data_IF_454410886259
#
_entry.id   IF_454410886259
#
_cell.length_a   1.000
_cell.length_b   1.000
_cell.length_c   1.000
_cell.angle_alpha   90.00
_cell.angle_beta   90.00
_cell.angle_gamma   90.00
#
_symmetry.space_group_name_H-M   'P 1'
#
loop_
_entity.id
_entity.type
_entity.pdbx_description
1 polymer ?
#
# COMPACT_ATOMS: atom_id res chain seq x y z
N UNK A 1 22.13 3.11 3.57
CA UNK A 1 22.75 3.52 5.06
C UNK A 1 23.25 2.18 5.67
N UNK A 2 24.22 1.55 6.39
CA UNK A 2 24.11 0.62 6.81
C UNK A 2 23.79 0.91 8.40
N UNK A 3 22.58 0.62 8.86
CA UNK A 3 22.05 1.05 10.63
C UNK A 3 22.87 -0.15 11.18
N UNK A 4 23.59 0.66 12.12
CA UNK A 4 24.54 0.38 13.16
C UNK A 4 23.16 -0.65 14.77
N UNK A 5 21.78 -0.55 14.19
CA UNK A 5 20.59 -1.07 15.35
C UNK A 5 20.99 -3.17 15.02
N UNK A 6 21.64 -3.42 16.23
CA UNK A 6 21.25 -4.70 16.01
C UNK A 6 19.80 -5.60 16.61
N UNK A 7 19.06 -5.79 15.75
CA UNK A 7 17.76 -6.18 16.60
C UNK A 7 17.90 -7.54 17.01
N UNK A 8 17.17 -7.73 18.04
CA UNK A 8 17.18 -9.04 19.31
C UNK A 8 16.57 -10.26 18.08
N UNK A 9 16.70 -11.41 18.73
CA UNK A 9 15.67 -12.23 18.08
C UNK A 9 14.17 -12.05 18.17
N UNK A 10 13.88 -11.75 19.22
CA UNK A 10 12.34 -11.30 19.48
C UNK A 10 11.94 -10.01 18.46
N UNK A 11 12.60 -9.03 18.70
CA UNK A 11 12.29 -8.22 17.42
C UNK A 11 12.37 -8.93 16.01
N UNK A 12 13.01 -9.69 15.29
CA UNK A 12 13.24 -10.04 13.98
C UNK A 12 12.29 -10.39 14.52
N UNK A 13 11.65 -11.40 15.20
CA UNK A 13 10.34 -12.59 14.86
C UNK A 13 9.10 -11.73 14.93
N UNK A 14 9.38 -10.53 16.11
CA UNK A 14 8.10 -9.65 15.51
C UNK A 14 8.04 -9.36 14.37
N UNK A 15 9.17 -8.55 13.93
CA UNK A 15 9.01 -7.54 12.37
C UNK A 15 8.56 -9.02 11.13
N UNK A 16 8.90 -10.03 11.39
CA UNK A 16 8.52 -10.93 10.63
C UNK A 16 6.74 -11.30 10.80
N UNK A 17 6.67 -11.86 11.89
CA UNK A 17 5.17 -11.98 12.00
C UNK A 17 4.20 -10.52 11.69
N UNK A 18 4.29 -9.63 11.68
CA UNK A 18 4.02 -8.11 11.61
C UNK A 18 3.71 -8.07 9.80
N UNK A 19 4.83 -8.52 9.39
CA UNK A 19 4.92 -7.96 7.86
C UNK A 19 3.99 -9.58 7.28
N UNK A 20 3.82 -10.45 7.80
CA UNK A 20 3.07 -11.27 7.52
C UNK A 20 1.33 -11.25 8.12
N UNK A 21 0.86 -10.59 9.01
CA UNK A 21 -0.35 -10.02 9.30
C UNK A 21 -0.50 -8.92 8.23
N UNK A 22 0.79 -7.90 8.13
CA UNK A 22 0.10 -6.46 7.28
C UNK A 22 0.03 -7.28 6.05
N UNK A 23 0.95 -8.33 5.13
CA UNK A 23 0.08 -8.83 3.98
C UNK A 23 -1.15 -9.35 4.00
N UNK A 24 -1.15 -10.45 4.83
CA UNK A 24 -2.72 -10.73 4.75
C UNK A 24 -4.13 -9.99 5.22
N UNK A 25 -3.98 -8.85 5.66
CA UNK A 25 -4.35 -8.13 5.63
C UNK A 25 -5.13 -6.69 4.64
N UNK A 26 -3.93 -6.56 4.11
CA UNK A 26 -4.23 -6.09 3.21
C UNK A 26 -4.77 -6.79 1.84
N UNK A 27 -3.98 -7.66 1.82
CA UNK A 27 -4.82 -8.81 0.39
C UNK A 27 -6.40 -8.99 1.31
N UNK A 28 -6.93 -9.43 2.27
CA UNK A 28 -8.26 -9.33 2.97
C UNK A 28 -9.01 -7.93 2.27
N UNK A 29 -8.81 -6.93 2.66
CA UNK A 29 -9.21 -5.79 2.07
C UNK A 29 -9.16 -4.94 0.81
N UNK A 30 -8.39 -5.62 -0.10
CA UNK A 30 -8.17 -5.81 -1.63
C UNK A 30 -9.27 -6.83 -2.16
N UNK A 31 -8.77 -7.81 -1.80
CA UNK A 31 -9.83 -8.93 -2.56
C UNK A 31 -11.34 -8.99 -1.57
N UNK A 32 -11.91 -7.94 -0.53
CA UNK A 32 -12.98 -7.79 -0.07
C UNK A 32 -14.09 -6.99 -0.37
N UNK A 33 -13.17 -6.19 -1.40
CA UNK A 33 -13.52 -5.15 -1.96
C UNK A 33 -14.38 -5.12 -2.88
N UNK A 34 -15.34 -6.37 -2.93
CA UNK A 34 -15.90 -6.67 -4.19
C UNK A 34 -17.53 -6.14 -3.87
N UNK A 35 -17.71 -5.53 -2.39
CA UNK A 35 -19.03 -4.57 -2.41
C UNK A 35 -18.44 -2.82 -2.02
N UNK A 36 -18.45 -1.80 -2.90
CA UNK A 36 -18.42 -0.76 -2.41
C UNK A 36 -17.41 -0.44 -0.93
N UNK A 37 -16.14 -0.71 -0.67
CA UNK A 37 -15.44 -0.25 0.09
C UNK A 37 -14.96 1.27 -0.72
N UNK A 38 -15.00 2.46 0.13
CA UNK A 38 -14.98 3.73 -0.35
C UNK A 38 -13.26 3.36 -0.05
N UNK A 39 -12.44 3.88 -1.02
CA UNK A 39 -10.82 3.77 -1.22
C UNK A 39 -10.67 4.46 0.21
N UNK A 40 -11.47 4.99 0.88
CA UNK A 40 -11.33 6.72 1.45
C UNK A 40 -11.30 6.26 2.74
N UNK A 41 -12.10 5.04 3.27
CA UNK A 41 -12.13 4.15 4.84
C UNK A 41 -11.06 3.51 4.67
N UNK A 42 -10.74 2.66 3.31
CA UNK A 42 -9.54 1.74 3.53
C UNK A 42 -7.69 2.78 3.93
N UNK A 43 -8.28 4.16 3.17
CA UNK A 43 -6.76 4.68 3.46
C UNK A 43 -6.88 5.47 5.17
N UNK A 44 -7.84 5.30 5.82
CA UNK A 44 -8.21 5.53 7.26
C UNK A 44 -7.60 4.15 8.40
N UNK A 45 -7.89 2.90 7.61
CA UNK A 45 -7.99 2.10 8.88
C UNK A 45 -6.57 1.22 8.06
N UNK A 46 -6.04 1.75 7.12
CA UNK A 46 -4.30 1.58 7.02
C UNK A 46 -3.54 2.58 7.76
N UNK A 47 -4.26 3.87 8.05
CA UNK A 47 -3.41 4.87 9.04
C UNK A 47 -3.46 4.82 10.17
N UNK A 48 -4.62 3.58 10.80
CA UNK A 48 -4.71 3.35 12.12
C UNK A 48 -4.36 2.33 12.48
N UNK A 49 -3.84 1.42 11.36
CA UNK A 49 -3.14 0.06 11.44
C UNK A 49 -1.67 0.57 11.63
N UNK A 50 -0.84 1.39 10.70
CA UNK A 50 0.24 1.71 10.77
C UNK A 50 0.73 2.36 11.81
N UNK A 51 -0.36 3.37 13.26
CA UNK A 51 -0.30 4.04 14.33
C UNK A 51 -0.19 3.21 15.41
N UNK A 52 -1.19 2.05 14.65
CA UNK A 52 -1.11 1.09 16.63
C UNK A 52 0.79 -0.15 16.24
N UNK A 53 0.97 -0.20 15.31
CA UNK A 53 2.33 -0.81 14.34
C UNK A 53 3.55 0.00 15.18
N UNK A 54 3.49 1.42 14.90
CA UNK A 54 4.56 1.94 15.79
C UNK A 54 4.52 1.62 17.02
N UNK A 55 3.07 2.20 17.73
CA UNK A 55 3.10 2.14 19.28
C UNK A 55 3.64 0.86 19.90
N UNK A 56 3.08 -0.22 19.00
CA UNK A 56 3.68 -1.59 19.51
C UNK A 56 5.17 -2.20 19.36
N UNK A 57 6.03 -1.35 18.22
CA UNK A 57 7.48 -1.23 18.00
C UNK A 57 8.17 -0.38 18.92
N UNK A 58 7.33 1.02 19.72
CA UNK A 58 7.91 1.63 20.08
C UNK A 58 8.48 0.87 21.91
N UNK A 59 7.24 -0.24 21.79
CA UNK A 59 6.99 -0.67 23.13
C UNK A 59 8.48 -1.76 23.40
N UNK A 60 8.68 -2.24 22.12
CA UNK A 60 9.77 -3.01 22.09
C UNK A 60 10.86 -2.10 21.60
N UNK A 61 11.39 -0.71 21.76
CA UNK A 61 12.64 -0.67 21.26
C UNK A 61 12.60 -0.71 19.66
N UNK A 62 11.88 -0.54 18.71
CA UNK A 62 12.32 -0.96 17.63
C UNK A 62 12.11 0.39 16.83
N UNK A 63 12.92 0.59 16.16
CA UNK A 63 12.92 1.98 15.31
C UNK A 63 11.97 2.05 14.38
N UNK A 64 11.80 3.07 13.88
CA UNK A 64 10.35 3.24 13.15
C UNK A 64 10.62 3.12 11.42
N UNK A 65 11.92 3.15 11.25
CA UNK A 65 12.47 2.88 10.06
C UNK A 65 11.99 1.07 9.77
N UNK A 66 12.50 0.68 10.93
CA UNK A 66 12.71 -1.10 10.12
C UNK A 66 10.72 -1.62 10.61
N UNK A 67 9.81 -0.99 10.87
CA UNK A 67 8.69 -1.13 10.88
C UNK A 67 8.01 -1.14 9.42
N UNK A 68 6.78 -2.51 9.26
CA UNK A 68 6.36 -2.65 7.81
C UNK A 68 5.50 -1.35 7.88
N UNK A 69 5.34 -0.93 6.36
CA UNK A 69 4.59 0.13 5.99
C UNK A 69 3.59 0.09 5.35
N UNK A 70 2.66 -0.76 5.78
CA UNK A 70 1.31 -0.53 5.74
C UNK A 70 0.75 0.00 4.38
N UNK A 71 0.79 1.13 3.81
CA UNK A 71 0.58 1.90 3.05
C UNK A 71 1.05 1.25 1.62
N UNK A 72 2.75 1.09 1.52
CA UNK A 72 3.68 0.70 0.55
C UNK A 72 2.82 -1.04 0.45
N UNK A 73 2.40 -2.02 1.23
CA UNK A 73 1.91 -3.28 1.02
C UNK A 73 0.45 -3.34 0.48
N UNK A 74 0.02 -2.21 0.79
CA UNK A 74 -1.47 -2.29 0.58
C UNK A 74 -1.40 -1.62 -1.08
N UNK A 75 -0.46 -0.72 -1.73
CA UNK A 75 -0.01 -0.45 -2.86
C UNK A 75 0.28 -1.33 -3.70
N UNK A 76 1.19 -2.47 -3.31
CA UNK A 76 1.96 -3.40 -3.90
C UNK A 76 0.78 -4.49 -4.14
N UNK A 77 -0.38 -4.92 -3.06
CA UNK A 77 -1.66 -5.57 -3.21
C UNK A 77 -2.08 -5.25 -4.49
N UNK A 78 -2.69 -4.23 -4.14
CA UNK A 78 -3.81 -3.63 -5.15
C UNK A 78 -3.38 -3.32 -6.57
N UNK A 79 -2.13 -2.77 -6.83
CA UNK A 79 -1.04 -2.63 -8.44
C UNK A 79 -1.23 -4.88 -8.64
N UNK A 80 -0.94 -5.64 -8.08
CA UNK A 80 -1.11 -6.97 -8.20
C UNK A 80 -2.46 -7.42 -8.82
N UNK A 81 -3.35 -6.40 -8.35
CA UNK A 81 -4.78 -6.99 -8.28
C UNK A 81 -5.11 -6.12 -9.79
N UNK A 82 -4.63 -5.05 -10.45
CA UNK A 82 -4.66 -4.14 -10.97
C UNK A 82 -5.74 -2.93 -11.04
N UNK A 83 -5.77 -2.68 -10.02
CA UNK A 83 -6.81 -1.42 -9.17
C UNK A 83 -6.14 -0.31 -8.97
N UNK A 84 -4.57 -0.21 -9.54
CA UNK A 84 -3.62 0.71 -9.13
C UNK A 84 -3.36 1.31 -7.32
N UNK A 85 -2.25 2.01 -7.48
CA UNK A 85 -2.19 2.41 -6.12
C UNK A 85 -2.94 3.55 -5.64
N UNK A 86 -3.12 3.63 -4.30
CA UNK A 86 -3.86 4.68 -3.89
C UNK A 86 -3.44 5.63 -3.84
N UNK A 87 -3.53 7.32 -4.89
CA UNK A 87 -3.28 8.41 -4.97
C UNK A 87 -3.51 8.95 -3.42
N UNK A 88 -3.07 9.85 -2.88
CA UNK A 88 -3.57 10.52 -1.50
C UNK A 88 -3.85 12.03 -1.61
N UNK A 89 -4.80 11.64 -3.09
CA UNK A 89 -5.59 12.92 -3.64
C UNK A 89 -7.26 13.30 -2.85
N UNK A 90 -7.00 13.57 -1.83
CA UNK A 90 -7.85 14.08 -0.93
C UNK A 90 -7.46 15.91 -0.53
N UNK A 91 -6.89 16.65 -1.50
CA UNK A 91 -6.53 17.79 -1.39
C UNK A 91 -6.06 18.29 -3.00
N UNK A 92 -7.69 18.18 -3.10
CA UNK A 92 -7.80 19.17 -4.29
C UNK A 92 -7.33 19.68 -5.63
N UNK A 93 -8.03 19.10 -6.59
CA UNK A 93 -8.26 19.26 -7.97
C UNK A 93 -9.42 18.81 -8.73
N UNK A 94 -10.59 19.46 -8.85
CA UNK A 94 -11.55 18.81 -10.04
C UNK A 94 -10.76 19.35 -11.56
N UNK A 95 -10.51 17.80 -12.30
CA UNK A 95 -10.10 17.99 -13.41
C UNK A 95 -10.08 16.90 -14.20
N UNK A 96 -11.77 17.19 -14.77
CA UNK A 96 -11.48 16.32 -16.19
C UNK A 96 -11.00 16.55 -17.09
N UNK A 97 -10.06 15.29 -17.37
CA UNK A 97 -9.47 15.39 -18.84
C UNK A 97 -9.27 13.53 -19.24
N UNK A 98 -10.51 13.41 -20.38
CA UNK A 98 -10.74 12.19 -20.73
C UNK A 98 -9.07 11.72 -21.49
N UNK A 99 -9.23 10.09 -21.13
CA UNK A 99 -8.14 9.68 -22.10
C UNK A 99 -8.90 8.46 -22.69
N UNK A 100 -9.36 9.39 -24.11
CA UNK A 100 -9.57 8.44 -25.37
C UNK A 100 -8.54 7.96 -25.47
N UNK A 101 -8.56 6.28 -26.01
CA UNK A 101 -7.36 6.04 -26.20
C UNK A 101 -7.18 6.01 -28.02
N UNK A 102 -6.63 6.83 -28.26
CA UNK A 102 -6.60 7.06 -29.87
C UNK A 102 -5.64 5.97 -30.52
N UNK A 103 -6.24 4.90 -30.70
CA UNK A 103 -5.80 3.79 -31.94
C UNK A 103 -5.18 4.87 -33.52
N UNK A 104 -4.11 4.72 -33.23
CA UNK A 104 -3.32 5.40 -34.32
C UNK A 104 -1.86 4.36 -35.03
N UNK A 105 -2.66 2.94 -35.56
CA UNK A 105 -1.25 2.52 -36.30
C UNK A 105 -1.98 2.56 -37.70
N UNK A 106 -1.41 3.09 -38.08
CA UNK A 106 -0.14 3.37 -39.47
C UNK A 106 -0.34 2.39 -40.46
N UNK A 107 -0.44 3.82 -41.06
CA UNK A 107 -0.43 3.74 -42.65
C UNK A 107 -1.16 2.53 -43.60
N UNK A 108 -1.50 3.02 -44.68
CA UNK A 108 -2.34 2.03 -46.19
C UNK A 108 -0.75 2.12 -46.32
N UNK A 109 -0.81 0.90 -47.63
CA UNK A 109 -0.08 0.90 -48.61
C UNK A 109 -0.87 -0.43 -49.77
N UNK A 110 -1.99 -0.25 -50.47
CA UNK A 110 -2.03 -1.01 -51.87
C UNK A 110 -1.48 -0.80 -52.89
N UNK A 111 -1.21 -2.04 -53.48
CA UNK A 111 -0.77 -1.68 -54.86
C UNK A 111 -1.03 -3.63 -55.37
#
# INVERSE_FOLDING_TARGET
MKSTFNFSPMQLQWLQAKQIFVDAEMERVVAGAGEITDDGINVKLAYQFQAKLFADAADMRIPQWAVPDVTATWNAIRNRHGKGPVCANFAGHHDDAGAQGTSTSGTFLSR
#
